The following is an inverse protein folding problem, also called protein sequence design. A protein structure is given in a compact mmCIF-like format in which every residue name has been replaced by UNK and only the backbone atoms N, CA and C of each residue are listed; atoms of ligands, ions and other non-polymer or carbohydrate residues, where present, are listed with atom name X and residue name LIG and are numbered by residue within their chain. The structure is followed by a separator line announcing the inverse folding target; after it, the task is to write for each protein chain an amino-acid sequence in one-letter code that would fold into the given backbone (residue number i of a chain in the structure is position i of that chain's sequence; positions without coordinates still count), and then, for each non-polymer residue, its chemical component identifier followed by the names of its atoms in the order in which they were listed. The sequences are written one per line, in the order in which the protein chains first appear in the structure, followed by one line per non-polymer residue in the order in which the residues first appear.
data_IF_271258372044
#
_entry.id   IF_271258372044
#
_cell.length_a   1.000
_cell.length_b   1.000
_cell.length_c   1.000
_cell.angle_alpha   90.00
_cell.angle_beta   90.00
_cell.angle_gamma   90.00
#
_symmetry.space_group_name_H-M   'P 1'
#
loop_
_entity.id
_entity.type
_entity.pdbx_description
1 polymer ?
#
# COMPACT_ATOMS: atom_id res chain seq x y z
N UNK A 1 -12.43 15.36 14.13
CA UNK A 1 -12.04 13.72 14.40
C UNK A 1 -12.53 13.24 13.13
N UNK A 2 -11.82 12.39 12.07
CA UNK A 2 -12.11 12.09 11.05
C UNK A 2 -12.53 10.47 11.79
N UNK A 3 -14.04 10.08 11.25
CA UNK A 3 -14.80 8.99 11.77
C UNK A 3 -14.26 7.42 11.42
N UNK A 4 -13.71 7.82 9.98
CA UNK A 4 -13.28 6.79 8.97
C UNK A 4 -12.25 6.94 8.09
N UNK A 5 -11.54 5.80 7.32
CA UNK A 5 -10.37 5.85 6.73
C UNK A 5 -11.11 4.60 5.49
N UNK A 6 -10.69 5.07 4.79
CA UNK A 6 -10.61 3.78 3.69
C UNK A 6 -9.38 3.68 3.11
N UNK A 7 -8.98 2.43 2.89
CA UNK A 7 -7.48 2.04 2.64
C UNK A 7 -7.48 0.91 1.41
N UNK A 8 -6.36 0.97 0.85
CA UNK A 8 -6.65 -0.07 -0.55
C UNK A 8 -5.35 -0.25 -0.98
N UNK A 9 -4.77 -1.40 -0.95
CA UNK A 9 -3.71 -2.40 -1.47
C UNK A 9 -3.78 -2.67 -2.89
N UNK A 10 -3.30 -1.96 -3.80
CA UNK A 10 -3.26 -2.43 -5.76
C UNK A 10 -1.63 -2.95 -6.02
N UNK A 11 -1.38 -3.74 -6.39
CA UNK A 11 -0.53 -4.23 -6.94
C UNK A 11 -0.55 -3.79 -8.83
N UNK A 12 0.83 -2.83 -9.33
CA UNK A 12 0.59 -2.79 -10.94
C UNK A 12 1.48 -3.34 -11.39
N UNK A 13 1.19 -4.01 -12.43
CA UNK A 13 2.59 -4.64 -13.58
C UNK A 13 1.92 -4.18 -14.97
N UNK A 14 2.89 -4.95 -15.60
CA UNK A 14 2.75 -4.61 -17.24
C UNK A 14 2.36 -5.51 -18.32
N UNK A 15 1.35 -5.13 -18.68
CA UNK A 15 0.55 -6.22 -19.65
C UNK A 15 0.47 -5.52 -20.96
N UNK A 16 1.14 -6.29 -22.38
CA UNK A 16 0.90 -4.98 -23.21
C UNK A 16 1.19 -3.81 -23.27
N UNK A 17 2.15 -3.38 -22.66
CA UNK A 17 2.60 -2.02 -22.59
C UNK A 17 2.02 -1.35 -21.97
N UNK A 18 0.68 -1.97 -21.42
CA UNK A 18 -0.13 -1.76 -20.36
C UNK A 18 0.39 -1.47 -19.08
N UNK A 19 -0.13 -0.34 -18.11
CA UNK A 19 -0.16 -0.42 -16.38
C UNK A 19 -1.25 -1.32 -16.14
N UNK A 20 -1.36 -2.39 -15.49
CA UNK A 20 -2.39 -2.88 -14.85
C UNK A 20 -2.62 -3.07 -13.44
N UNK A 21 -3.31 -2.24 -12.95
CA UNK A 21 -3.63 -2.68 -11.36
C UNK A 21 -4.80 -3.86 -11.24
N UNK A 22 -4.08 -4.54 -9.90
CA UNK A 22 -5.08 -5.74 -9.66
C UNK A 22 -5.23 -5.19 -7.88
N UNK A 23 -6.07 -5.15 -7.59
CA UNK A 23 -6.55 -5.00 -5.69
C UNK A 23 -6.26 -6.41 -5.46
N UNK A 24 -5.27 -5.80 -4.37
CA UNK A 24 -4.68 -6.61 -3.00
C UNK A 24 -5.60 -6.66 -1.87
N UNK A 25 -6.15 -5.41 -1.71
CA UNK A 25 -7.00 -6.06 -0.72
C UNK A 25 -7.61 -4.54 -0.02
N UNK A 26 -8.80 -3.95 0.47
CA UNK A 26 -9.64 -2.97 1.01
C UNK A 26 -9.74 -3.54 2.31
N UNK A 27 -9.75 -2.01 3.17
CA UNK A 27 -9.95 -1.58 4.40
C UNK A 27 -10.64 -0.95 4.84
N UNK A 28 -12.46 -0.98 5.56
CA UNK A 28 -12.82 0.74 5.77
C UNK A 28 -12.27 0.43 6.90
N UNK A 29 -11.57 0.93 8.16
CA UNK A 29 -11.35 1.48 8.91
C UNK A 29 -11.71 2.60 9.93
N UNK A 30 -12.48 1.90 10.67
CA UNK A 30 -13.36 2.80 12.26
C UNK A 30 -12.45 4.02 13.05
N UNK A 31 -11.76 3.64 12.65
CA UNK A 31 -10.19 4.67 13.50
C UNK A 31 -9.03 5.22 12.81
N UNK A 32 -8.46 5.79 12.83
CA UNK A 32 -6.80 5.79 12.92
C UNK A 32 -5.97 4.84 12.61
N UNK A 33 -6.01 4.34 14.30
CA UNK A 33 -5.16 3.42 14.56
C UNK A 33 -5.38 2.20 13.88
N UNK A 34 -6.51 1.47 12.99
CA UNK A 34 -7.27 0.36 12.39
C UNK A 34 -6.18 0.82 11.57
N UNK A 35 -6.50 1.82 10.64
CA UNK A 35 -5.81 2.71 9.11
C UNK A 35 -4.45 1.96 9.38
N UNK A 36 -3.82 2.67 10.30
CA UNK A 36 -2.40 2.37 9.99
C UNK A 36 -2.14 0.69 10.51
N UNK A 37 -2.55 0.13 11.31
CA UNK A 37 -2.59 -1.27 11.78
C UNK A 37 -2.74 -1.86 10.20
N UNK A 38 -4.02 -1.74 9.31
CA UNK A 38 -4.43 -2.35 8.20
C UNK A 38 -3.60 -2.43 7.57
N UNK A 39 -2.80 -1.37 7.48
CA UNK A 39 -1.57 -0.61 6.19
C UNK A 39 -0.26 -1.49 6.41
N UNK A 40 0.07 -1.52 8.07
CA UNK A 40 1.01 -2.10 8.46
C UNK A 40 0.87 -4.59 8.05
N UNK A 41 0.00 -4.25 8.41
CA UNK A 41 -0.68 -5.86 8.86
C UNK A 41 -0.49 -6.51 6.38
N UNK A 42 -0.80 -5.19 5.69
CA UNK A 42 -0.81 -5.79 4.43
C UNK A 42 0.51 -5.39 3.95
N UNK A 43 1.45 -4.49 4.17
CA UNK A 43 2.93 -4.50 4.27
C UNK A 43 3.56 -5.58 4.38
N UNK A 44 3.45 -6.06 5.46
CA UNK A 44 4.08 -7.45 6.04
C UNK A 44 3.67 -8.94 5.58
N UNK A 45 2.42 -8.87 5.29
CA UNK A 45 1.48 -9.97 4.26
C UNK A 45 2.40 -10.20 2.70
N UNK A 46 2.23 -8.89 2.42
CA UNK A 46 2.67 -8.90 0.67
C UNK A 46 4.59 -9.55 0.96
N UNK A 47 5.16 -8.85 1.70
CA UNK A 47 6.87 -9.23 2.46
C UNK A 47 6.90 -10.81 2.01
N UNK A 48 6.30 -11.22 3.03
CA UNK A 48 6.56 -12.87 3.82
C UNK A 48 5.67 -14.11 2.40
N UNK A 49 4.94 -13.09 1.66
CA UNK A 49 4.50 -14.12 0.10
C UNK A 49 6.08 -13.57 -1.03
N UNK A 50 6.42 -12.38 -0.97
CA UNK A 50 7.11 -11.84 -1.79
C UNK A 50 8.67 -12.94 -1.45
N UNK A 51 8.93 -12.95 -0.37
CA UNK A 51 10.30 -13.60 0.35
C UNK A 51 9.76 -14.75 1.71
N UNK A 52 9.15 -15.74 0.89
CA UNK A 52 9.15 -17.09 2.30
C UNK A 52 10.18 -17.46 2.60
N UNK A 53 10.11 -17.45 3.93
CA UNK A 53 10.59 -18.67 4.18
C UNK A 53 11.42 -19.89 3.82
N UNK A 54 12.60 -20.44 2.90
CA UNK A 54 12.79 -21.65 1.96
C UNK A 54 12.90 -22.89 3.10
N UNK A 55 12.71 -22.78 3.89
CA UNK A 55 12.38 -23.94 5.07
C UNK A 55 11.13 -24.18 5.57
N UNK A 56 10.59 -23.53 4.91
CA UNK A 56 9.02 -23.38 5.29
C UNK A 56 8.28 -24.64 4.40
N UNK A 57 7.65 -26.34 5.27
CA UNK A 57 7.32 -26.78 4.69
C UNK A 57 5.92 -27.01 4.05
N UNK A 58 5.41 -25.91 3.89
CA UNK A 58 4.20 -25.20 2.97
C UNK A 58 5.00 -25.00 1.56
N UNK A 59 6.00 -24.95 0.93
CA UNK A 59 6.71 -25.02 -0.33
C UNK A 59 7.51 -26.13 -0.58
N UNK A 60 7.19 -26.58 -1.87
CA UNK A 60 7.85 -27.96 -2.14
C UNK A 60 8.95 -27.71 -2.46
N UNK A 61 10.02 -29.05 -2.36
CA UNK A 61 11.36 -28.63 -2.98
C UNK A 61 11.56 -28.37 -3.87
N UNK A 62 12.66 -27.19 -4.27
CA UNK A 62 13.00 -26.35 -5.20
C UNK A 62 11.69 -25.63 -6.05
N UNK A 63 10.82 -25.44 -4.99
CA UNK A 63 9.67 -24.16 -6.06
C UNK A 63 10.23 -22.63 -5.80
N UNK A 64 11.02 -22.38 -4.94
CA UNK A 64 11.88 -21.25 -4.77
C UNK A 64 13.10 -20.88 -5.02
N UNK A 65 13.53 -20.32 -5.13
CA UNK A 65 14.86 -20.03 -6.60
C UNK A 65 15.34 -18.23 -5.64
N UNK A 66 16.43 -18.39 -5.05
CA UNK A 66 17.59 -16.95 -4.65
C UNK A 66 16.86 -16.04 -5.74
N UNK A 67 16.57 -14.61 -5.07
CA UNK A 67 16.78 -13.46 -6.25
C UNK A 67 18.44 -13.24 -6.79
N UNK A 68 18.14 -12.54 -7.37
CA UNK A 68 20.05 -11.74 -7.63
C UNK A 68 19.90 -10.60 -6.93
N UNK A 69 21.30 -10.54 -6.59
CA UNK A 69 21.17 -9.34 -5.54
C UNK A 69 21.49 -7.86 -6.53
N UNK A 70 21.29 -7.58 -7.74
CA UNK A 70 20.60 -6.59 -8.35
C UNK A 70 19.22 -6.42 -8.04
N UNK A 71 18.23 -6.83 -7.94
CA UNK A 71 16.97 -7.05 -8.10
C UNK A 71 16.83 -6.13 -6.62
N UNK A 72 15.83 -4.96 -6.94
CA UNK A 72 15.35 -3.80 -5.54
C UNK A 72 14.85 -5.45 -4.65
N UNK A 73 15.31 -5.00 -3.26
CA UNK A 73 14.56 -5.89 -2.28
C UNK A 73 12.97 -5.14 -1.70
N UNK A 74 12.16 -5.17 -2.52
CA UNK A 74 10.40 -4.87 -2.19
C UNK A 74 9.98 -5.31 -0.85
N UNK A 75 10.79 -6.80 -0.38
CA UNK A 75 10.00 -7.28 0.91
C UNK A 75 10.64 -6.76 2.19
N UNK A 76 12.33 -6.29 1.78
CA UNK A 76 13.26 -5.37 2.84
C UNK A 76 12.41 -4.19 3.22
N UNK A 77 11.92 -3.43 2.08
CA UNK A 77 11.83 -2.36 2.14
C UNK A 77 10.09 -2.04 2.70
N UNK A 78 9.32 -3.25 2.68
CA UNK A 78 8.18 -3.30 3.35
C UNK A 78 8.63 -3.40 4.91
N UNK A 79 9.56 -3.80 4.99
CA UNK A 79 9.36 -4.67 6.50
C UNK A 79 10.23 -3.71 7.32
N UNK A 80 11.12 -2.58 6.81
CA UNK A 80 11.30 -1.49 7.24
C UNK A 80 10.75 -0.94 7.54
N UNK A 81 10.08 -0.18 6.68
CA UNK A 81 8.13 0.64 6.92
C UNK A 81 7.88 0.28 7.86
N UNK A 82 7.30 -1.02 7.86
CA UNK A 82 6.44 -1.32 9.09
C UNK A 82 7.06 -1.28 10.32
N UNK A 83 8.29 -1.29 10.65
CA UNK A 83 9.19 -0.93 11.71
C UNK A 83 9.77 0.19 12.12
N UNK A 84 9.43 1.03 11.00
CA UNK A 84 10.58 2.69 10.91
C UNK A 84 9.40 3.44 11.78
N UNK A 85 9.67 3.54 13.24
CA UNK A 85 8.30 4.47 14.18
C UNK A 85 8.31 5.94 13.93
N UNK A 86 9.26 6.33 13.21
CA UNK A 86 8.94 8.01 12.82
C UNK A 86 8.28 8.15 11.67
N UNK A 87 8.31 6.78 10.37
CA UNK A 87 7.19 6.78 9.50
C UNK A 87 6.02 6.82 9.35
N UNK A 88 6.27 5.70 10.36
CA UNK A 88 4.43 5.47 11.12
C UNK A 88 4.18 6.65 11.58
N UNK A 89 4.57 7.34 12.78
CA UNK A 89 3.90 8.56 13.01
C UNK A 89 3.74 10.06 12.35
N UNK A 90 4.55 10.11 11.40
CA UNK A 90 4.62 11.46 10.27
C UNK A 90 3.25 10.60 9.44
N UNK A 91 2.83 9.09 8.88
CA UNK A 91 1.78 9.35 8.26
C UNK A 91 0.68 8.98 9.16
N UNK A 92 0.82 8.81 10.61
CA UNK A 92 -0.57 8.66 11.30
C UNK A 92 -1.15 10.20 11.46
N UNK A 93 0.05 11.52 11.44
CA UNK A 93 -0.63 12.92 11.49
C UNK A 93 -1.00 13.63 10.12
N UNK A 94 -0.10 13.15 8.95
CA UNK A 94 -0.70 13.42 7.40
C UNK A 94 -2.60 12.74 7.37
N UNK A 95 -2.44 11.40 7.51
CA UNK A 95 -4.03 10.45 7.68
C UNK A 95 -4.83 11.48 8.81
N UNK A 96 -4.37 11.73 10.12
CA UNK A 96 -5.02 12.84 11.31
C UNK A 96 -5.79 14.10 10.53
N UNK A 97 -5.05 14.76 9.60
CA UNK A 97 -4.97 15.62 9.46
C UNK A 97 -6.02 15.76 8.05
N UNK A 98 -6.38 14.64 7.56
CA UNK A 98 -6.97 14.11 6.04
C UNK A 98 -6.18 14.66 4.94
N UNK A 99 -4.72 14.30 4.95
CA UNK A 99 -4.29 14.21 3.70
C UNK A 99 -4.55 12.65 3.61
N UNK A 100 -4.13 12.52 1.73
CA UNK A 100 -3.99 11.33 1.38
C UNK A 100 -2.90 11.33 1.44
N UNK A 101 -2.78 9.13 2.12
CA UNK A 101 -1.03 8.67 2.54
C UNK A 101 -1.12 7.81 1.43
N UNK A 102 0.23 7.62 0.66
CA UNK A 102 0.62 6.84 -0.75
C UNK A 102 1.77 6.20 -0.46
N UNK A 103 2.06 4.66 0.12
CA UNK A 103 3.36 4.26 0.23
C UNK A 103 3.23 3.33 -1.44
N UNK A 104 4.07 3.81 -1.92
CA UNK A 104 4.74 2.98 -3.09
C UNK A 104 6.02 2.20 -3.06
N UNK A 105 6.09 0.35 -3.40
CA UNK A 105 7.26 0.33 -3.52
C UNK A 105 7.46 -1.17 -4.30
N UNK A 106 8.44 -0.73 -5.67
CA UNK A 106 8.28 -2.24 -6.62
C UNK A 106 9.56 -2.24 -7.24
N UNK A 107 9.72 -3.43 -7.90
CA UNK A 107 10.73 -3.47 -8.53
C UNK A 107 10.75 -3.45 -9.86
N UNK A 108 11.55 -3.88 -10.82
CA UNK A 108 11.27 -3.77 -12.24
C UNK A 108 9.80 -4.41 -12.89
N UNK A 109 9.83 -5.11 -12.23
CA UNK A 109 7.89 -6.20 -12.53
C UNK A 109 6.62 -5.74 -12.08
N UNK A 110 6.95 -4.94 -10.48
CA UNK A 110 6.02 -4.95 -10.12
C UNK A 110 5.66 -3.78 -8.87
N UNK A 111 4.90 -2.67 -8.77
CA UNK A 111 4.87 -1.87 -8.19
C UNK A 111 3.73 -2.24 -7.13
N UNK A 112 3.91 -2.12 -5.68
CA UNK A 112 2.87 -2.13 -4.45
C UNK A 112 2.48 -0.68 -4.21
N UNK A 113 1.15 -0.45 -4.07
CA UNK A 113 0.91 0.74 -3.71
C UNK A 113 0.13 0.32 -2.69
N UNK A 114 0.23 1.20 -0.98
CA UNK A 114 -0.12 1.00 -0.10
C UNK A 114 -1.20 2.63 0.10
N UNK A 115 -2.24 2.63 -0.23
CA UNK A 115 -3.36 3.95 -0.19
C UNK A 115 -3.97 4.09 1.17
N UNK A 116 -4.04 5.05 1.98
CA UNK A 116 -5.18 5.45 3.08
C UNK A 116 -5.46 6.45 2.81
N UNK A 117 -7.08 7.25 2.64
CA UNK A 117 -7.10 8.12 3.04
C UNK A 117 -8.82 8.69 4.00
N UNK A 118 -8.94 9.46 4.53
CA UNK A 118 -10.08 10.06 5.24
C UNK A 118 -11.27 10.38 4.38
N UNK A 119 -12.25 9.32 5.07
CA UNK A 119 -13.40 9.22 4.20
C UNK A 119 -14.25 10.74 4.14
N UNK A 120 -13.91 11.52 5.45
CA UNK A 120 -14.33 13.23 5.74
C UNK A 120 -13.44 13.78 5.13
N UNK A 121 -12.19 13.68 4.26
CA UNK A 121 -11.92 14.97 3.59
C UNK A 121 -12.10 14.12 2.38
N UNK A 122 -12.66 12.95 1.58
CA UNK A 122 -12.91 12.45 0.33
C UNK A 122 -14.11 13.50 0.40
N UNK A 123 -15.01 13.31 0.61
CA UNK A 123 -16.77 13.66 0.94
C UNK A 123 -16.52 15.10 0.89
N UNK A 124 -15.67 15.91 1.42
CA UNK A 124 -15.31 17.28 1.14
C UNK A 124 -14.90 17.64 0.08
N UNK A 125 -14.08 17.21 -0.55
CA UNK A 125 -13.60 17.35 -2.18
C UNK A 125 -14.19 16.71 -3.04
N UNK A 126 -15.54 16.11 -2.66
CA UNK A 126 -16.34 16.05 -3.57
C UNK A 126 -17.80 17.05 -3.57
N UNK A 127 -17.70 17.52 -2.43
CA UNK A 127 -18.87 18.83 -2.52
C UNK A 127 -18.00 20.23 -2.78
N UNK A 128 -16.70 20.21 -2.87
CA UNK A 128 -16.43 21.32 -3.95
C UNK A 128 -17.22 21.34 -5.21
N UNK A 129 -17.50 22.55 -5.45
CA UNK A 129 -18.21 22.23 -6.93
C UNK A 129 -16.60 22.20 -7.61
N UNK A 130 -16.86 21.11 -8.62
CA UNK A 130 -15.66 21.21 -9.43
C UNK A 130 -16.11 22.39 -10.61
N UNK A 131 -15.17 23.13 -10.49
CA UNK A 131 -14.68 23.99 -11.87
C UNK A 131 -15.01 23.39 -12.85
N UNK A 132 -16.27 23.54 -13.28
CA UNK A 132 -16.34 22.88 -14.84
C UNK A 132 -16.29 24.03 -16.00
N UNK A 133 -14.56 23.84 -16.43
CA UNK A 133 -13.78 24.66 -17.16
C UNK A 133 -14.87 24.14 -18.17
N UNK A 134 -15.21 25.32 -19.22
CA UNK A 134 -15.95 24.21 -21.09
C UNK A 134 -14.56 24.37 -22.20
N UNK A 135 -14.84 23.07 -22.47
CA UNK A 135 -13.46 22.81 -23.36
C UNK A 135 -14.23 23.63 -24.78
N UNK A 136 -13.23 24.34 -24.92
CA UNK A 136 -13.09 25.34 -25.89
C UNK A 136 -13.19 24.56 -27.46
#
# INVERSE_FOLDING_TARGET
MHDEFLCHVTAYGVCDGRRIGVPLGTYRAPTLALALWWLRDRASWIAERLDPNPEDPLYPPNSLIPVGESVPDVPCALRFWCADDAQQELIADELGAGRLVQITVGDETTEYELLAESVDALRMQRTVPALVLPVA
#
